data_IF_737059793713
#
_entry.id   IF_737059793713
#
_cell.length_a   1.000
_cell.length_b   1.000
_cell.length_c   1.000
_cell.angle_alpha   90.00
_cell.angle_beta   90.00
_cell.angle_gamma   90.00
#
_symmetry.space_group_name_H-M   'P 1'
#
loop_
_entity.id
_entity.type
_entity.pdbx_description
1 polymer ?
#
# COMPACT_ATOMS: atom_id res chain seq x y z
N UNK A 1 0.64 -16.13 1.86
CA UNK A 1 -0.62 -15.31 2.62
C UNK A 1 -2.11 -15.85 2.32
N UNK A 2 -2.86 -15.96 3.44
CA UNK A 2 -4.34 -15.80 2.80
C UNK A 2 -5.36 -14.79 2.58
N UNK A 3 -6.31 -14.98 1.86
CA UNK A 3 -7.44 -14.04 1.62
C UNK A 3 -7.57 -12.80 2.65
N UNK A 4 -7.57 -13.73 3.75
CA UNK A 4 -8.17 -13.00 4.82
C UNK A 4 -6.88 -12.23 5.43
N UNK A 5 -5.60 -12.44 5.31
CA UNK A 5 -4.33 -11.47 5.90
C UNK A 5 -4.11 -10.40 4.84
N UNK A 6 -4.29 -11.25 3.39
CA UNK A 6 -4.22 -10.04 2.46
C UNK A 6 -5.39 -8.62 2.50
N UNK A 7 -6.35 -8.94 2.81
CA UNK A 7 -7.55 -8.01 3.48
C UNK A 7 -7.16 -7.22 4.78
N UNK A 8 -6.67 -7.88 5.15
CA UNK A 8 -6.33 -7.96 6.50
C UNK A 8 -4.76 -6.13 6.63
N UNK A 9 -3.57 -6.85 5.90
CA UNK A 9 -2.70 -5.67 5.30
C UNK A 9 -3.26 -4.78 4.27
N UNK A 10 -4.33 -4.71 3.35
CA UNK A 10 -4.72 -3.60 2.79
C UNK A 10 -5.26 -2.60 3.72
N UNK A 11 -6.27 -3.27 4.63
CA UNK A 11 -6.87 -2.62 6.09
C UNK A 11 -6.08 -1.96 6.85
N UNK A 12 -4.62 -2.23 7.05
CA UNK A 12 -3.94 -2.14 7.90
C UNK A 12 -2.89 -0.62 7.42
N UNK A 13 -3.24 -0.86 6.34
CA UNK A 13 -2.14 0.32 5.24
C UNK A 13 -2.26 1.72 5.52
N UNK A 14 -3.67 2.42 6.18
CA UNK A 14 -4.35 3.20 6.79
C UNK A 14 -4.61 4.24 5.09
N UNK A 15 -3.69 3.88 4.05
CA UNK A 15 -4.49 4.29 2.74
C UNK A 15 -5.37 4.09 2.31
N UNK A 16 -6.39 5.38 2.44
CA UNK A 16 -7.84 5.45 1.92
C UNK A 16 -8.89 3.91 1.69
N UNK A 17 -9.03 3.55 3.25
CA UNK A 17 -9.68 2.25 3.65
C UNK A 17 -11.40 2.29 2.68
N UNK A 18 -11.90 3.93 2.51
CA UNK A 18 -12.86 4.09 2.04
C UNK A 18 -12.88 3.86 0.28
N UNK A 19 -11.78 3.74 0.03
CA UNK A 19 -11.51 3.60 -1.79
C UNK A 19 -11.55 2.17 -2.22
N UNK A 20 -11.04 1.35 -1.45
CA UNK A 20 -11.30 -0.25 -1.53
C UNK A 20 -12.37 -0.85 -0.78
N UNK A 21 -13.55 -0.24 -1.10
CA UNK A 21 -14.63 -1.15 -0.72
C UNK A 21 -15.36 -2.80 -1.52
N UNK A 22 -15.44 -3.49 -0.56
CA UNK A 22 -16.04 -4.77 -0.58
C UNK A 22 -14.98 -5.77 -1.19
N UNK A 23 -13.74 -5.37 -0.65
CA UNK A 23 -12.66 -6.51 -0.39
C UNK A 23 -12.85 -7.68 -0.31
N UNK A 24 -14.11 -8.50 0.30
CA UNK A 24 -14.41 -9.52 -0.22
C UNK A 24 -14.48 -10.11 -1.26
N UNK A 25 -15.08 -9.21 -1.90
CA UNK A 25 -15.87 -10.09 -3.47
C UNK A 25 -14.07 -9.97 -4.42
N UNK A 26 -13.07 -9.41 -3.94
CA UNK A 26 -12.33 -9.31 -5.08
C UNK A 26 -11.23 -11.06 -4.84
N UNK A 27 -10.66 -10.96 -6.44
CA UNK A 27 -10.42 -12.13 -6.44
C UNK A 27 -8.48 -12.02 -5.80
N UNK A 28 -7.72 -13.19 -5.62
CA UNK A 28 -7.00 -13.24 -5.31
C UNK A 28 -5.73 -12.49 -5.92
N UNK A 29 -5.66 -13.09 -7.40
CA UNK A 29 -5.06 -11.87 -8.08
C UNK A 29 -5.49 -10.13 -7.84
N UNK A 30 -6.11 -9.95 -7.70
CA UNK A 30 -6.87 -7.88 -7.46
C UNK A 30 -6.59 -7.77 -6.18
N UNK A 31 -6.14 -8.64 -5.09
CA UNK A 31 -5.75 -8.00 -3.64
C UNK A 31 -4.08 -8.02 -3.79
N UNK A 32 -3.66 -8.41 -4.55
CA UNK A 32 -2.16 -9.22 -5.02
C UNK A 32 -1.69 -7.64 -5.85
N UNK A 33 -2.37 -7.58 -6.74
CA UNK A 33 -2.06 -6.22 -7.36
C UNK A 33 -2.42 -4.79 -6.13
N UNK A 34 -3.38 -4.87 -5.59
CA UNK A 34 -3.82 -3.94 -4.88
C UNK A 34 -2.36 -3.97 -3.67
N UNK A 35 -1.84 -4.46 -3.17
CA UNK A 35 -0.75 -4.71 -2.04
C UNK A 35 0.19 -4.29 -2.68
N UNK A 36 0.79 -4.74 -4.06
CA UNK A 36 1.38 -3.84 -5.02
C UNK A 36 1.74 -2.51 -5.16
N UNK A 37 0.56 -1.97 -5.19
CA UNK A 37 0.17 -0.59 -5.62
C UNK A 37 0.62 0.10 -4.25
N UNK A 38 -0.06 -0.12 -3.01
CA UNK A 38 0.26 0.06 -1.77
C UNK A 38 1.62 0.22 -1.56
N UNK A 39 2.35 -1.02 -1.86
CA UNK A 39 3.95 -0.75 -1.54
C UNK A 39 4.63 -0.43 -2.30
N UNK A 40 4.73 0.16 -3.58
CA UNK A 40 5.15 0.82 -4.53
C UNK A 40 5.35 2.33 -4.16
N UNK A 41 3.48 2.66 -3.61
CA UNK A 41 3.12 4.01 -3.29
C UNK A 41 4.31 4.23 -1.92
N UNK A 42 4.36 3.44 -0.97
CA UNK A 42 5.23 3.56 0.38
C UNK A 42 7.03 4.11 -0.04
N UNK A 43 7.12 3.12 -1.14
CA UNK A 43 8.51 3.08 -1.57
C UNK A 43 8.86 4.48 -1.85
N UNK A 44 7.87 5.10 -2.93
CA UNK A 44 8.43 6.37 -3.58
C UNK A 44 7.77 7.57 -2.80
N UNK A 45 7.02 7.51 -1.03
CA UNK A 45 7.11 8.46 -0.21
C UNK A 45 8.38 8.50 0.78
N UNK A 46 8.64 7.08 0.57
CA UNK A 46 10.36 6.70 1.35
C UNK A 46 11.03 7.66 0.58
N UNK A 47 11.70 6.90 -0.96
CA UNK A 47 12.38 7.70 -1.55
C UNK A 47 12.49 9.42 -1.08
N UNK A 48 10.97 10.00 -1.95
CA UNK A 48 10.93 11.62 -1.77
C UNK A 48 11.74 11.92 0.44
N UNK A 49 11.21 11.44 0.39
CA UNK A 49 10.89 11.99 2.18
C UNK A 49 12.79 11.79 2.32
N UNK A 50 13.64 10.61 1.76
CA UNK A 50 15.06 10.65 1.74
C UNK A 50 15.93 11.83 0.92
N UNK A 51 15.36 11.96 -0.40
CA UNK A 51 15.77 12.65 -1.18
C UNK A 51 15.57 14.34 -0.51
N UNK A 52 14.77 14.60 0.43
CA UNK A 52 14.12 15.61 0.90
C UNK A 52 15.53 15.77 2.10
N UNK A 53 15.45 14.89 2.66
CA UNK A 53 16.36 14.68 3.69
C UNK A 53 17.88 15.26 3.36
N UNK A 54 18.15 14.63 2.28
CA UNK A 54 20.08 14.39 1.70
C UNK A 54 19.99 15.62 1.20
N UNK A 55 18.55 16.20 0.30
CA UNK A 55 19.02 17.51 -0.30
C UNK A 55 18.91 19.07 0.88
N UNK A 56 18.13 18.60 1.87
CA UNK A 56 17.66 19.75 3.10
C UNK A 56 18.97 19.88 3.87
N UNK A 57 19.77 19.10 3.79
CA UNK A 57 21.25 18.72 4.88
C UNK A 57 22.43 19.45 3.66
N UNK A 58 22.24 20.08 2.71
CA UNK A 58 23.40 20.68 1.68
C UNK A 58 23.30 22.20 2.31
#
# INVERSE_FOLDING_TARGET
MTKKDKIAFIKSSKRKSHVYNDLDHYSDMQLDELIREIVQGLIRESELIANAYVNGYR
#
